data_IF_535501418060
#
_entry.id   IF_535501418060
#
_cell.length_a   1.000
_cell.length_b   1.000
_cell.length_c   1.000
_cell.angle_alpha   90.00
_cell.angle_beta   90.00
_cell.angle_gamma   90.00
#
_symmetry.space_group_name_H-M   'P 1'
#
loop_
_entity.id
_entity.type
_entity.pdbx_description
1 polymer ?
#
# COMPACT_ATOMS: atom_id res chain seq x y z
N UNK A 1 -70.54 53.88 -42.02
CA UNK A 1 -70.76 52.38 -40.93
C UNK A 1 -69.64 51.48 -42.01
N UNK A 2 -68.78 51.15 -41.45
CA UNK A 2 -67.39 49.96 -41.73
C UNK A 2 -66.73 49.71 -42.82
N UNK A 3 -64.89 50.32 -42.04
CA UNK A 3 -64.63 49.37 -41.23
C UNK A 3 -63.20 49.47 -41.50
N UNK A 4 -62.57 49.59 -40.17
CA UNK A 4 -61.01 49.72 -39.77
C UNK A 4 -60.15 48.67 -40.40
N UNK A 5 -58.72 49.31 -40.85
CA UNK A 5 -57.74 48.42 -40.78
C UNK A 5 -57.36 47.18 -39.81
N UNK A 6 -56.43 46.70 -40.36
CA UNK A 6 -55.56 45.42 -39.53
C UNK A 6 -54.42 45.08 -40.26
N UNK A 7 -52.82 45.82 -40.07
CA UNK A 7 -51.71 45.65 -40.33
C UNK A 7 -51.17 44.10 -39.24
N UNK A 8 -51.16 43.03 -40.28
CA UNK A 8 -50.71 41.87 -39.51
C UNK A 8 -49.25 42.07 -38.87
N UNK A 9 -48.69 42.32 -37.53
CA UNK A 9 -47.20 42.12 -37.71
C UNK A 9 -46.79 40.73 -36.61
N UNK A 10 -46.74 40.24 -38.29
CA UNK A 10 -46.12 38.73 -37.18
C UNK A 10 -44.45 39.07 -36.26
N UNK A 11 -44.48 38.61 -34.69
CA UNK A 11 -43.66 38.75 -34.42
C UNK A 11 -42.81 37.21 -34.05
N UNK A 12 -42.08 36.88 -34.89
CA UNK A 12 -40.58 36.34 -34.61
C UNK A 12 -40.13 35.98 -33.13
N UNK A 13 -40.82 35.43 -32.34
CA UNK A 13 -40.32 34.52 -30.86
C UNK A 13 -39.53 33.68 -31.08
N UNK A 14 -38.06 33.70 -31.02
CA UNK A 14 -36.51 33.30 -31.30
C UNK A 14 -36.53 32.31 -29.88
N UNK A 15 -37.23 31.48 -29.47
CA UNK A 15 -36.51 30.76 -27.91
C UNK A 15 -35.26 30.65 -27.86
N UNK A 16 -34.27 30.98 -27.26
CA UNK A 16 -32.84 31.01 -26.97
C UNK A 16 -33.14 29.43 -25.91
N UNK A 17 -32.62 28.67 -26.33
CA UNK A 17 -32.68 27.49 -25.46
C UNK A 17 -30.84 27.41 -24.74
N UNK A 18 -31.01 27.87 -23.64
CA UNK A 18 -30.15 28.06 -23.05
C UNK A 18 -29.11 26.57 -22.43
N UNK A 19 -28.50 25.61 -23.03
CA UNK A 19 -28.00 24.70 -23.44
C UNK A 19 -27.01 24.52 -21.70
N UNK A 20 -27.42 24.62 -20.75
CA UNK A 20 -26.15 24.34 -19.08
C UNK A 20 -25.80 22.95 -19.77
N UNK A 21 -23.90 22.75 -19.98
CA UNK A 21 -23.65 22.11 -20.09
C UNK A 21 -23.09 21.40 -18.72
N UNK A 22 -23.53 20.64 -17.89
CA UNK A 22 -23.65 20.47 -16.15
C UNK A 22 -22.14 19.61 -16.69
N UNK A 23 -21.00 20.28 -16.79
CA UNK A 23 -19.55 19.46 -16.49
C UNK A 23 -19.80 18.52 -15.05
N UNK A 24 -19.91 17.24 -15.33
CA UNK A 24 -19.56 15.70 -14.57
C UNK A 24 -18.55 16.19 -13.69
N UNK A 25 -18.37 16.31 -12.48
CA UNK A 25 -17.23 16.33 -12.00
C UNK A 25 -16.50 15.02 -12.71
N UNK A 26 -15.12 15.49 -13.17
CA UNK A 26 -14.27 14.58 -13.42
C UNK A 26 -13.86 13.13 -12.17
N UNK A 27 -14.28 12.15 -12.21
CA UNK A 27 -14.16 11.45 -11.33
C UNK A 27 -12.25 11.31 -10.91
N UNK A 28 -12.36 11.37 -9.85
CA UNK A 28 -10.57 11.35 -9.19
C UNK A 28 -10.27 9.60 -9.81
N UNK A 29 -9.50 9.84 -10.30
CA UNK A 29 -8.42 8.78 -10.16
C UNK A 29 -8.41 7.76 -9.41
N UNK A 30 -8.82 6.31 -9.18
CA UNK A 30 -8.61 5.14 -8.29
C UNK A 30 -6.91 5.83 -7.64
N UNK A 31 -7.31 5.46 -6.11
CA UNK A 31 -5.69 5.80 -5.37
C UNK A 31 -5.11 4.26 -5.53
N UNK A 32 -3.78 4.42 -6.37
CA UNK A 32 -3.24 3.05 -6.22
C UNK A 32 -1.94 2.87 -5.50
N UNK A 33 -2.50 1.71 -5.20
CA UNK A 33 -1.43 1.21 -3.69
C UNK A 33 -0.32 -0.12 -4.02
N UNK A 34 0.87 -0.20 -3.85
CA UNK A 34 1.49 -0.99 -4.27
C UNK A 34 1.98 -1.45 -3.08
N UNK A 35 1.69 -2.68 -2.94
CA UNK A 35 2.16 -4.00 -2.14
C UNK A 35 3.62 -4.49 -2.54
N UNK A 36 4.86 -3.81 -1.90
CA UNK A 36 5.85 -4.19 -2.17
C UNK A 36 6.57 -4.44 -0.93
N UNK A 37 7.70 -5.80 -1.19
CA UNK A 37 8.22 -6.70 -0.44
C UNK A 37 9.10 -7.52 -1.20
N UNK A 38 9.02 -8.63 -0.34
CA UNK A 38 9.77 -10.12 -0.35
C UNK A 38 8.51 -11.20 -1.08
N UNK A 39 8.98 -12.71 -0.54
CA UNK A 39 8.25 -13.43 -0.75
C UNK A 39 7.00 -13.28 -0.03
N UNK A 40 7.07 -12.93 1.06
CA UNK A 40 5.53 -13.04 2.16
C UNK A 40 4.82 -11.78 1.26
N UNK A 41 5.29 -10.86 0.59
CA UNK A 41 4.58 -9.98 -0.25
C UNK A 41 3.87 -10.79 -1.27
N UNK A 42 4.98 -10.88 -2.08
CA UNK A 42 4.26 -11.57 -3.54
C UNK A 42 3.83 -12.81 -3.73
N UNK A 43 4.37 -14.38 -3.52
CA UNK A 43 4.04 -15.33 -3.17
C UNK A 43 4.51 -16.40 -2.53
N UNK A 44 4.40 -17.54 -1.39
CA UNK A 44 2.80 -17.69 -1.40
C UNK A 44 2.30 -16.95 -0.72
N UNK A 45 0.74 -16.32 -0.39
CA UNK A 45 0.16 -16.07 -0.01
C UNK A 45 -1.22 -15.21 -0.16
N UNK A 46 -2.66 -15.16 1.01
CA UNK A 46 -3.60 -14.85 0.49
C UNK A 46 -3.66 -13.36 0.74
N UNK A 47 -2.85 -12.62 2.10
CA UNK A 47 -3.33 -11.76 2.92
C UNK A 47 -3.37 -10.39 1.89
N UNK A 48 -3.25 -10.20 0.68
CA UNK A 48 -3.51 -9.03 -0.43
C UNK A 48 -4.78 -9.52 -1.05
N UNK A 49 -5.40 -10.53 -1.19
CA UNK A 49 -6.72 -11.25 -1.60
C UNK A 49 -7.75 -10.99 -0.27
N UNK A 50 -7.34 -10.95 0.90
CA UNK A 50 -8.52 -10.98 1.73
C UNK A 50 -8.19 -9.78 2.08
N UNK A 51 -7.42 -8.60 2.18
CA UNK A 51 -6.99 -7.15 2.16
C UNK A 51 -8.03 -6.96 1.05
N UNK A 52 -8.10 -6.68 -0.13
CA UNK A 52 -8.47 -6.17 -1.05
C UNK A 52 -9.86 -6.46 -0.43
N UNK A 53 -10.34 -7.54 -0.87
CA UNK A 53 -11.75 -8.33 -0.50
C UNK A 53 -12.19 -7.20 0.51
N UNK A 54 -11.72 -7.39 1.92
CA UNK A 54 -12.23 -5.95 3.38
C UNK A 54 -12.53 -4.93 2.62
N UNK A 55 -11.19 -4.29 2.12
CA UNK A 55 -11.30 -2.97 1.27
C UNK A 55 -12.60 -2.48 0.37
N UNK A 56 -13.07 -3.01 -0.61
CA UNK A 56 -14.00 -3.38 -1.60
C UNK A 56 -15.17 -3.33 -0.48
N UNK A 57 -15.64 -4.33 0.24
CA UNK A 57 -16.56 -4.70 1.01
C UNK A 57 -17.22 -3.69 2.50
N UNK A 58 -16.18 -2.86 2.76
CA UNK A 58 -16.06 -1.83 3.33
C UNK A 58 -16.08 -0.68 2.59
N UNK A 59 -16.25 -0.51 1.55
CA UNK A 59 -16.76 0.85 0.57
C UNK A 59 -15.30 1.68 0.11
N UNK A 60 -14.00 1.61 0.46
CA UNK A 60 -13.24 1.68 -0.30
C UNK A 60 -12.74 0.91 -1.77
N UNK A 61 -13.69 1.80 -2.97
CA UNK A 61 -13.82 0.79 -4.26
C UNK A 61 -13.11 1.52 -5.57
N UNK A 62 -12.40 2.78 -4.42
CA UNK A 62 -11.90 3.44 -5.78
C UNK A 62 -10.51 3.54 -5.61
N UNK A 63 -9.98 2.42 -5.91
CA UNK A 63 -8.45 1.97 -5.51
C UNK A 63 -8.27 0.77 -6.44
N UNK A 64 -6.90 1.04 -6.88
CA UNK A 64 -6.27 0.02 -7.62
C UNK A 64 -4.68 -0.63 -6.84
N UNK A 65 -4.72 -1.44 -7.23
CA UNK A 65 -3.87 -2.31 -6.86
C UNK A 65 -2.60 -2.11 -7.71
N UNK A 66 -1.47 -1.85 -7.13
CA UNK A 66 -0.58 -1.41 -8.40
C UNK A 66 1.14 -2.24 -8.07
N UNK A 67 1.99 -2.94 -9.37
CA UNK A 67 2.79 -3.52 -9.04
C UNK A 67 3.11 -4.25 -10.74
N UNK A 68 4.38 -4.46 -11.09
CA UNK A 68 4.99 -5.11 -12.35
C UNK A 68 4.64 -6.43 -12.21
N UNK A 69 4.49 -7.48 -10.94
CA UNK A 69 4.16 -8.48 -10.70
C UNK A 69 2.71 -8.82 -10.91
N UNK A 70 1.98 -9.70 -11.85
CA UNK A 70 0.79 -10.24 -12.06
C UNK A 70 0.08 -10.54 -10.56
N UNK A 71 -1.13 -11.20 -10.48
CA UNK A 71 -2.04 -12.00 -9.17
C UNK A 71 -1.08 -12.85 -9.40
N UNK A 72 -0.15 -13.12 -7.73
CA UNK A 72 0.50 -14.14 -7.51
C UNK A 72 -0.59 -15.22 -6.69
N UNK A 73 -1.15 -16.10 -7.04
CA UNK A 73 -1.30 -17.32 -5.79
C UNK A 73 -2.65 -16.92 -4.74
N UNK A 74 -3.64 -17.59 -5.06
CA UNK A 74 -4.40 -17.51 -3.78
C UNK A 74 -5.69 -18.44 -4.14
N UNK A 75 -6.20 -17.94 -5.84
CA UNK A 75 -7.55 -18.78 -5.93
C UNK A 75 -8.78 -18.14 -5.85
N UNK A 76 -8.27 -16.92 -4.84
CA UNK A 76 -9.56 -15.82 -4.75
C UNK A 76 -9.68 -14.61 -5.90
N UNK A 77 -10.49 -14.02 -6.44
CA UNK A 77 -10.64 -12.97 -7.04
C UNK A 77 -10.08 -11.65 -6.29
N UNK A 78 -9.55 -10.86 -6.59
CA UNK A 78 -9.44 -9.72 -6.54
C UNK A 78 -8.19 -9.14 -7.26
N UNK A 79 -7.99 -7.34 -7.35
CA UNK A 79 -6.59 -7.46 -8.03
C UNK A 79 -5.78 -7.74 -7.35
N UNK A 80 -4.97 -8.34 -8.01
CA UNK A 80 -3.68 -8.88 -7.64
C UNK A 80 -2.38 -8.66 -7.63
N UNK A 81 -1.93 -7.41 -8.44
CA UNK A 81 -1.06 -6.52 -8.80
C UNK A 81 0.09 -6.16 -7.39
N UNK A 82 1.54 -6.65 -7.72
CA UNK A 82 2.23 -6.23 -6.72
C UNK A 82 3.27 -6.19 -6.81
N UNK A 83 3.98 -5.87 -5.93
CA UNK A 83 6.04 -5.62 -6.37
C UNK A 83 6.37 -6.64 -5.32
N UNK A 84 5.95 -7.74 -4.94
CA UNK A 84 6.82 -8.87 -4.41
C UNK A 84 7.72 -9.99 -4.85
N UNK A 85 8.69 -9.36 -4.65
CA UNK A 85 9.78 -10.55 -5.12
C UNK A 85 10.43 -11.55 -4.01
N UNK A 86 9.95 -13.16 -4.19
CA UNK A 86 10.52 -13.96 -3.69
C UNK A 86 12.48 -13.88 -3.27
N UNK A 87 12.71 -13.71 -2.13
CA UNK A 87 14.63 -14.18 -2.40
C UNK A 87 15.24 -12.80 -2.34
N UNK A 88 14.20 -11.57 -2.36
CA UNK A 88 14.89 -10.06 -2.30
C UNK A 88 15.10 -9.77 -1.18
N UNK A 89 16.40 -8.68 -1.44
CA UNK A 89 16.88 -8.33 0.03
C UNK A 89 16.46 -6.77 0.13
N UNK A 90 16.10 -6.34 1.18
CA UNK A 90 15.59 -4.67 0.46
C UNK A 90 16.93 -4.08 1.12
N UNK A 91 18.35 -4.62 0.90
CA UNK A 91 19.51 -3.71 1.01
C UNK A 91 20.10 -4.13 -0.03
N UNK A 92 19.60 -5.05 -0.68
CA UNK A 92 20.11 -5.65 -2.80
C UNK A 92 19.16 -4.43 -3.93
N UNK A 93 17.84 -4.30 -2.93
CA UNK A 93 17.03 -3.54 -3.48
C UNK A 93 17.49 -2.24 -3.81
N UNK A 94 17.72 -1.29 -2.75
CA UNK A 94 18.05 -0.45 -2.63
C UNK A 94 19.52 -0.37 -3.25
N UNK A 95 20.76 -1.01 -2.78
CA UNK A 95 21.66 -0.53 -3.66
C UNK A 95 21.88 -0.93 -5.10
N UNK A 96 20.91 -1.67 -5.99
CA UNK A 96 20.89 -1.71 -7.28
C UNK A 96 20.03 -0.74 -7.77
N UNK A 97 19.46 -0.36 -6.53
CA UNK A 97 18.46 1.10 -7.52
C UNK A 97 17.17 0.52 -8.50
N UNK A 98 16.41 -0.82 -8.01
CA UNK A 98 16.01 -1.07 -8.78
C UNK A 98 14.27 -0.89 -8.59
N UNK A 99 14.05 0.14 -7.32
CA UNK A 99 12.39 0.45 -7.16
C UNK A 99 11.94 1.66 -8.04
N UNK A 100 13.22 2.64 -8.27
CA UNK A 100 12.99 3.78 -9.59
C UNK A 100 11.88 3.21 -10.33
N UNK A 101 12.39 2.00 -11.02
CA UNK A 101 11.83 1.07 -12.64
C UNK A 101 10.33 1.25 -12.16
N UNK A 102 10.10 0.18 -11.02
CA UNK A 102 8.88 0.53 -10.55
C UNK A 102 7.85 0.78 -9.90
N UNK A 103 8.30 1.96 -9.74
CA UNK A 103 7.60 3.51 -9.03
C UNK A 103 7.48 3.96 -10.38
N UNK A 104 7.85 3.93 -11.93
CA UNK A 104 7.82 4.64 -12.95
C UNK A 104 7.44 4.09 -14.06
N UNK A 105 6.76 2.92 -13.27
CA UNK A 105 5.97 2.32 -14.45
C UNK A 105 4.19 2.16 -13.65
N UNK A 106 4.90 1.75 -12.37
CA UNK A 106 2.87 2.06 -11.23
C UNK A 106 2.38 3.25 -11.31
N UNK A 107 3.05 4.04 -10.40
CA UNK A 107 3.11 5.58 -10.20
C UNK A 107 1.70 5.77 -8.83
N UNK A 108 2.62 4.45 -7.63
CA UNK A 108 1.45 4.74 -6.47
C UNK A 108 1.40 5.70 -5.20
N UNK A 109 -0.11 6.37 -5.06
CA UNK A 109 -0.07 7.14 -3.93
C UNK A 109 0.46 6.71 -2.61
N UNK A 110 0.23 5.21 -2.53
CA UNK A 110 0.43 4.82 -1.19
C UNK A 110 1.21 3.55 -1.62
N UNK A 111 2.44 2.98 -0.46
CA UNK A 111 3.21 1.88 -0.55
C UNK A 111 2.62 1.08 1.13
N UNK A 112 2.62 -0.29 1.08
CA UNK A 112 2.83 -1.27 2.31
C UNK A 112 4.07 -1.84 1.90
N UNK A 113 4.74 -1.50 2.95
CA UNK A 113 6.32 -2.13 2.77
C UNK A 113 6.60 -3.27 3.91
N UNK A 114 6.53 -4.78 3.72
CA UNK A 114 6.31 -5.74 4.27
C UNK A 114 8.09 -6.66 3.44
N UNK A 115 9.28 -6.16 4.33
CA UNK A 115 10.35 -6.38 3.63
C UNK A 115 11.48 -6.12 4.50
N UNK A 116 12.93 -7.10 4.76
CA UNK A 116 13.63 -7.18 5.30
C UNK A 116 13.78 -8.36 6.24
N UNK A 117 12.97 -9.25 5.62
CA UNK A 117 12.60 -11.19 6.25
C UNK A 117 14.24 -11.60 5.25
N UNK A 118 14.80 -11.41 4.56
CA UNK A 118 15.63 -12.16 3.85
C UNK A 118 17.18 -11.65 4.34
N UNK A 119 16.95 -10.11 4.56
CA UNK A 119 18.30 -9.37 5.34
C UNK A 119 18.46 -10.04 6.21
N UNK A 120 17.30 -10.11 7.26
CA UNK A 120 17.77 -10.56 8.59
C UNK A 120 18.06 -12.42 8.78
N UNK A 121 17.43 -13.15 7.49
CA UNK A 121 18.05 -14.54 6.98
C UNK A 121 19.66 -14.33 6.69
N UNK A 122 19.88 -13.28 6.20
CA UNK A 122 21.31 -13.45 5.32
C UNK A 122 22.29 -12.87 6.82
N UNK A 123 21.65 -12.52 8.03
CA UNK A 123 22.48 -11.81 9.08
C UNK A 123 22.86 -10.20 8.71
N UNK A 124 22.17 -9.54 8.14
CA UNK A 124 22.32 -8.05 7.93
C UNK A 124 21.96 -7.89 8.78
N UNK A 125 22.97 -6.62 9.26
CA UNK A 125 22.54 -5.81 10.58
C UNK A 125 21.36 -4.77 10.63
N UNK A 126 20.50 -4.97 11.62
CA UNK A 126 19.52 -3.81 11.43
C UNK A 126 19.79 -2.34 10.78
N UNK A 127 20.96 -2.18 11.25
CA UNK A 127 21.45 -0.46 11.24
C UNK A 127 21.70 -0.76 9.75
N UNK A 128 21.77 -1.53 9.15
CA UNK A 128 22.10 -1.69 7.34
C UNK A 128 21.02 -1.67 6.78
N UNK A 129 19.94 -2.61 7.22
CA UNK A 129 18.76 -3.10 6.63
C UNK A 129 17.93 -1.44 6.89
N UNK A 130 17.72 -1.03 7.80
CA UNK A 130 17.45 0.58 8.25
C UNK A 130 18.08 1.68 7.10
N UNK A 131 19.28 1.77 6.80
CA UNK A 131 19.72 2.48 5.90
C UNK A 131 19.23 2.30 4.52
N UNK A 132 19.27 0.79 3.99
CA UNK A 132 18.25 1.02 2.62
C UNK A 132 16.96 1.05 2.56
N UNK A 133 16.40 1.11 3.92
CA UNK A 133 14.44 1.31 4.09
C UNK A 133 15.23 3.03 3.83
N UNK A 134 15.64 3.46 4.80
CA UNK A 134 15.98 5.36 4.14
C UNK A 134 16.31 5.65 2.52
N UNK A 135 17.01 4.86 2.13
CA UNK A 135 17.27 5.16 0.36
C UNK A 135 15.71 4.46 -0.18
N UNK A 136 14.99 3.65 0.12
CA UNK A 136 14.14 3.16 -0.80
C UNK A 136 12.86 4.23 -0.35
N UNK A 137 12.67 4.59 0.77
CA UNK A 137 11.97 6.31 1.16
C UNK A 137 12.11 7.12 0.21
N UNK A 138 13.56 7.63 0.30
CA UNK A 138 13.89 9.01 -0.53
C UNK A 138 13.73 8.13 -2.11
N UNK A 139 13.88 7.03 -3.01
CA UNK A 139 13.43 6.73 -3.94
C UNK A 139 11.34 7.02 -4.62
N UNK A 140 10.98 6.54 -2.91
CA UNK A 140 9.47 6.88 -3.07
C UNK A 140 9.16 8.43 -3.30
N UNK A 141 9.59 8.83 -2.48
CA UNK A 141 9.25 10.55 -2.48
C UNK A 141 9.72 11.42 -3.31
N UNK A 142 10.89 10.81 -3.96
CA UNK A 142 11.63 11.06 -5.60
C UNK A 142 10.63 11.27 -6.78
N UNK A 143 9.34 10.26 -6.73
CA UNK A 143 8.71 9.60 -7.54
C UNK A 143 7.00 10.43 -6.81
N UNK A 144 7.21 10.09 -5.80
CA UNK A 144 5.58 11.50 -5.67
C UNK A 144 6.05 11.59 -3.81
N UNK A 145 6.17 13.05 -3.99
CA UNK A 145 6.73 13.59 -3.13
C UNK A 145 5.78 13.42 -1.42
N UNK A 146 4.36 12.93 -1.91
CA UNK A 146 2.86 13.03 -0.92
C UNK A 146 2.90 11.65 -0.70
N UNK A 147 3.63 10.67 -1.06
CA UNK A 147 3.26 9.35 -0.99
C UNK A 147 3.39 9.21 0.25
N UNK A 148 2.20 7.53 0.39
CA UNK A 148 2.03 7.57 2.46
C UNK A 148 2.26 6.43 2.27
N UNK A 149 3.49 6.24 3.11
CA UNK A 149 4.40 4.53 3.36
C UNK A 149 3.62 4.26 4.93
N UNK A 150 3.29 3.21 4.46
CA UNK A 150 3.09 1.99 5.65
C UNK A 150 3.92 0.96 5.71
N UNK A 151 4.89 1.15 6.91
CA UNK A 151 5.93 0.20 6.61
C UNK A 151 5.97 -1.13 8.06
N UNK A 152 5.62 -2.75 7.52
CA UNK A 152 5.43 -3.51 8.58
C UNK A 152 6.99 -3.50 9.89
N UNK A 153 6.67 -3.92 10.93
CA UNK A 153 7.57 -4.70 11.54
C UNK A 153 7.25 -6.00 10.67
N UNK A 154 8.18 -6.75 10.48
CA UNK A 154 7.94 -8.02 10.14
C UNK A 154 7.68 -8.91 11.09
N UNK A 155 6.75 -10.51 10.13
CA UNK A 155 6.53 -11.07 11.09
C UNK A 155 7.34 -12.04 11.78
N UNK A 156 7.12 -12.93 12.69
CA UNK A 156 8.09 -13.61 13.46
C UNK A 156 8.63 -14.86 12.46
N UNK A 157 9.82 -14.71 12.74
CA UNK A 157 9.96 -15.99 11.78
C UNK A 157 11.32 -17.32 12.69
N UNK A 158 10.85 -18.21 12.54
CA UNK A 158 11.65 -19.25 13.39
C UNK A 158 12.04 -20.69 12.57
N UNK A 159 12.52 -20.52 10.86
CA UNK A 159 12.88 -21.87 10.31
C UNK A 159 14.12 -22.70 10.77
N UNK A 160 13.83 -23.79 10.79
CA UNK A 160 14.74 -24.93 11.25
C UNK A 160 15.82 -25.10 11.03
N UNK A 161 16.37 -24.09 9.54
CA UNK A 161 17.80 -23.46 8.89
C UNK A 161 18.42 -22.74 9.18
N UNK A 162 17.66 -21.89 10.35
CA UNK A 162 18.35 -20.36 11.12
C UNK A 162 17.94 -20.21 12.42
N UNK A 163 18.86 -20.69 13.29
CA UNK A 163 18.85 -20.80 14.77
C UNK A 163 18.77 -19.28 15.16
N UNK A 164 19.37 -18.44 15.08
CA UNK A 164 19.41 -16.99 14.93
C UNK A 164 18.37 -15.78 14.95
N UNK A 165 17.74 -16.40 13.56
CA UNK A 165 16.68 -15.67 13.21
C UNK A 165 15.31 -14.57 13.69
N UNK A 166 15.22 -15.93 14.57
CA UNK A 166 14.00 -15.59 15.48
C UNK A 166 14.50 -14.02 16.63
N UNK A 167 15.93 -14.21 16.76
CA UNK A 167 16.54 -13.05 17.67
C UNK A 167 16.56 -12.18 16.92
N UNK A 168 17.22 -12.29 15.53
CA UNK A 168 17.79 -11.42 14.36
C UNK A 168 16.09 -10.62 14.21
N UNK A 169 15.33 -11.25 14.20
CA UNK A 169 13.94 -10.31 13.46
C UNK A 169 13.33 -9.56 14.76
N UNK A 170 13.85 -9.96 15.58
CA UNK A 170 13.35 -8.99 16.91
C UNK A 170 14.06 -7.98 17.31
N UNK A 171 15.20 -7.81 16.77
CA UNK A 171 16.56 -6.79 17.02
C UNK A 171 16.23 -6.05 15.86
N UNK A 172 15.87 -6.17 14.74
CA UNK A 172 14.96 -5.81 13.32
C UNK A 172 14.06 -4.54 13.72
N UNK A 173 12.75 -5.60 14.16
CA UNK A 173 11.60 -4.68 14.57
C UNK A 173 11.64 -3.80 15.51
N UNK A 174 12.51 -3.89 16.57
CA UNK A 174 12.38 -3.06 17.77
C UNK A 174 12.97 -1.55 17.27
N UNK A 175 14.13 -1.64 16.15
CA UNK A 175 14.81 -0.51 15.74
C UNK A 175 13.65 0.60 14.39
N UNK A 176 12.73 -0.48 14.13
CA UNK A 176 11.93 0.54 12.84
C UNK A 176 10.79 1.28 13.58
N UNK A 177 10.33 1.18 14.96
CA UNK A 177 9.71 2.73 15.24
C UNK A 177 10.28 4.22 15.32
N UNK A 178 11.63 3.47 16.19
CA UNK A 178 12.48 5.02 16.38
C UNK A 178 13.05 5.17 14.69
N UNK A 179 13.37 4.78 13.98
CA UNK A 179 13.98 4.77 12.69
C UNK A 179 12.78 5.93 11.41
N UNK A 180 11.27 4.91 11.98
CA UNK A 180 10.34 5.67 10.97
C UNK A 180 9.83 7.18 11.58
N UNK A 181 9.96 7.31 13.26
CA UNK A 181 9.87 8.74 13.76
C UNK A 181 10.79 9.49 13.05
N UNK A 182 12.05 8.92 13.09
CA UNK A 182 13.29 10.06 12.82
C UNK A 182 12.70 10.24 10.98
N UNK A 183 12.20 9.66 10.63
CA UNK A 183 12.03 9.56 9.09
C UNK A 183 10.54 10.39 8.01
N UNK A 184 9.30 10.31 9.24
CA UNK A 184 8.44 10.61 8.80
C UNK A 184 8.43 11.91 8.49
N UNK A 185 7.37 12.88 7.87
CA UNK A 185 7.20 14.32 7.41
C UNK A 185 5.54 14.47 7.51
N UNK A 186 5.30 15.18 7.62
CA UNK A 186 3.65 15.96 7.17
C UNK A 186 3.33 15.45 6.02
N UNK A 187 4.31 15.72 4.97
CA UNK A 187 3.94 15.23 3.51
C UNK A 187 3.55 14.09 3.06
N UNK A 188 4.97 13.62 3.83
CA UNK A 188 5.05 12.20 3.38
C UNK A 188 5.13 11.24 4.27
N UNK A 189 3.49 10.96 5.22
CA UNK A 189 3.87 9.94 6.54
C UNK A 189 4.41 8.72 6.38
N UNK A 190 5.23 8.49 7.51
CA UNK A 190 5.30 7.09 7.39
C UNK A 190 4.42 6.53 8.63
N UNK A 191 3.74 5.16 8.35
CA UNK A 191 3.29 4.33 9.21
C UNK A 191 3.56 3.26 9.68
N UNK A 192 3.97 3.13 11.24
CA UNK A 192 4.38 1.45 11.27
C UNK A 192 2.93 0.54 11.46
N UNK A 193 3.35 -0.66 10.94
CA UNK A 193 2.13 -1.54 11.13
C UNK A 193 2.74 -2.95 11.37
N UNK A 194 1.96 -3.16 13.08
CA UNK A 194 2.75 -4.14 13.76
C UNK A 194 2.19 -5.30 13.42
N UNK A 195 3.00 -6.14 12.48
CA UNK A 195 2.70 -7.70 11.66
C UNK A 195 2.92 -9.07 13.27
N UNK A 196 3.87 -8.41 13.38
CA UNK A 196 4.37 -9.15 14.84
C UNK A 196 3.66 -9.74 15.89
N UNK A 197 3.09 -8.85 16.46
CA UNK A 197 2.23 -8.90 17.90
C UNK A 197 0.68 -9.88 17.55
N UNK A 198 1.28 -11.05 18.12
CA UNK A 198 0.03 -11.84 18.08
C UNK A 198 -0.05 -12.69 17.07
N UNK A 199 0.87 -13.02 16.25
CA UNK A 199 1.63 -13.65 15.14
C UNK A 199 2.38 -14.85 15.69
N UNK A 200 2.14 -16.21 15.50
CA UNK A 200 2.93 -17.26 15.75
C UNK A 200 3.57 -18.21 14.70
N UNK A 201 4.41 -18.29 14.49
CA UNK A 201 5.59 -19.08 13.86
C UNK A 201 4.98 -20.74 13.78
N UNK A 202 4.31 -21.28 14.38
CA UNK A 202 4.29 -22.41 14.91
C UNK A 202 2.94 -22.91 13.98
N UNK A 203 2.09 -21.31 14.20
CA UNK A 203 0.27 -22.13 13.66
C UNK A 203 -0.07 -21.02 13.11
N UNK A 204 0.50 -20.08 12.47
CA UNK A 204 0.23 -19.09 11.20
C UNK A 204 1.83 -19.45 10.11
N UNK A 205 2.49 -20.02 9.92
CA UNK A 205 3.84 -20.54 8.94
C UNK A 205 3.36 -21.97 8.89
N UNK A 206 3.68 -22.20 7.33
CA UNK A 206 4.07 -23.68 6.96
C UNK A 206 5.42 -24.25 6.89
N UNK A 207 6.18 -23.35 7.00
CA UNK A 207 7.42 -23.74 6.76
C UNK A 207 8.63 -22.61 8.17
N UNK A 208 7.68 -21.90 9.33
CA UNK A 208 8.31 -21.25 9.83
C UNK A 208 8.57 -19.69 9.34
N UNK A 209 8.10 -19.28 8.51
CA UNK A 209 8.46 -18.42 7.68
C UNK A 209 7.55 -17.67 6.65
N UNK A 210 6.77 -18.02 6.17
CA UNK A 210 5.65 -17.71 4.93
C UNK A 210 4.28 -18.03 5.91
N UNK A 211 3.40 -17.14 5.55
CA UNK A 211 2.51 -17.24 6.24
C UNK A 211 1.41 -18.61 5.54
N UNK A 212 0.60 -19.18 6.41
CA UNK A 212 -0.35 -20.05 5.91
C UNK A 212 -1.86 -19.03 6.15
N UNK A 213 -3.08 -19.83 5.66
CA UNK A 213 -4.01 -18.92 5.68
C UNK A 213 -4.53 -18.08 6.77
N UNK A 214 -4.37 -18.98 8.46
CA UNK A 214 -4.62 -18.17 9.25
C UNK A 214 -3.23 -16.88 9.89
N UNK A 215 -1.93 -17.10 9.12
CA UNK A 215 -1.59 -16.19 8.84
C UNK A 215 -1.49 -14.80 7.99
N UNK A 216 -2.16 -15.03 7.04
CA UNK A 216 -2.62 -14.42 6.18
C UNK A 216 -3.45 -13.52 6.31
N UNK A 217 -4.50 -14.31 6.85
CA UNK A 217 -5.87 -13.07 7.70
C UNK A 217 -5.35 -12.02 8.97
N UNK A 218 -4.05 -12.96 9.77
CA UNK A 218 -3.89 -11.95 10.44
C UNK A 218 -3.01 -10.56 10.10
N UNK A 219 -2.53 -10.77 8.68
CA UNK A 219 -1.77 -9.93 8.29
C UNK A 219 -1.97 -9.20 7.73
N UNK A 220 -3.24 -9.63 6.57
CA UNK A 220 -4.89 -8.76 6.39
C UNK A 220 -5.15 -7.65 7.67
N UNK A 221 -5.85 -8.25 8.89
CA UNK A 221 -6.45 -7.36 9.83
C UNK A 221 -5.17 -6.69 10.60
N UNK A 222 -4.01 -6.40 10.28
CA UNK A 222 -2.94 -5.98 10.58
C UNK A 222 -2.72 -4.15 9.54
N UNK A 223 -2.99 -4.85 8.21
CA UNK A 223 -2.96 -4.03 7.27
C UNK A 223 -3.99 -2.83 6.85
N UNK A 224 -5.26 -3.68 7.51
CA UNK A 224 -6.25 -3.04 7.05
C UNK A 224 -6.79 -1.51 7.12
N UNK A 225 -6.90 -1.51 9.02
CA UNK A 225 -7.02 -0.01 9.56
C UNK A 225 -5.98 1.03 9.42
N UNK A 226 -4.49 0.88 9.27
CA UNK A 226 -3.56 1.27 8.95
C UNK A 226 -3.78 1.88 7.52
N UNK A 227 -4.16 1.17 6.32
CA UNK A 227 -4.41 1.48 5.15
C UNK A 227 -6.04 2.11 4.82
N UNK A 228 -6.83 1.70 5.69
CA UNK A 228 -8.30 2.76 6.00
C UNK A 228 -7.80 3.76 6.14
N UNK A 229 -7.41 4.30 7.46
CA UNK A 229 -6.53 5.39 7.73
C UNK A 229 -5.90 6.39 7.05
N UNK A 230 -4.98 5.92 6.13
CA UNK A 230 -4.62 6.32 4.59
C UNK A 230 -5.34 6.57 3.58
N UNK A 231 -6.39 5.96 3.20
CA UNK A 231 -7.02 6.24 2.09
C UNK A 231 -8.46 7.74 3.02
N UNK A 232 -8.56 7.11 4.36
CA UNK A 232 -9.98 8.37 4.41
C UNK A 232 -8.80 9.82 5.17
N UNK A 233 -7.37 10.01 5.02
CA UNK A 233 -7.35 10.89 5.32
C UNK A 233 -6.91 11.41 6.23
N UNK A 234 -7.44 10.52 7.44
CA UNK A 234 -7.36 10.59 8.87
C UNK A 234 -5.65 10.40 9.46
N UNK A 235 -4.57 11.34 9.49
CA UNK A 235 -3.53 10.64 10.11
C UNK A 235 -3.69 10.50 11.61
N UNK A 236 -4.09 9.60 12.28
CA UNK A 236 -4.35 9.33 13.73
C UNK A 236 -2.46 9.21 14.30
N UNK A 237 -2.08 10.05 15.29
CA UNK A 237 -0.38 10.20 15.40
C UNK A 237 -0.32 8.60 15.83
N UNK A 238 0.47 7.98 16.12
CA UNK A 238 0.51 6.79 16.90
C UNK A 238 1.36 7.17 17.92
N UNK A 239 0.50 6.86 19.14
CA UNK A 239 1.07 6.69 20.86
C UNK A 239 2.20 6.45 20.77
N UNK A 240 3.12 7.60 21.35
CA UNK A 240 4.71 7.00 22.04
C UNK A 240 4.36 6.45 23.24
N UNK A 241 5.34 4.98 23.31
CA UNK A 241 5.32 4.20 24.30
C UNK A 241 5.80 5.06 25.14
N UNK A 242 4.64 5.57 26.46
CA UNK A 242 6.08 5.63 27.88
C UNK A 242 6.38 4.04 28.66
#
# INVERSE_FOLDING_TARGET
MRRTSAVLAAMLAVAGAVIFATTAPASAAATRIMPLGDSITGSPGCWRALLWNRLQSTGYTDIDFVGTLPPQGCGVTHDGDNEGHGGFLATNVANQNQLPGWLSATRPDIVLMHFGTNDVWSNIAPATILSAFTTLVSQMRASNPNMKILVAKIIPMNPSSCADCAQRAVNFNNAIPAWAAATTTTQSPITVVDQWTGFSTSTDTYDGVHPNAAGDQKMSDKWYPALANALSGTSTPTPTPT
#
